data_IF_869586370969
#
_entry.id   IF_869586370969
#
_cell.length_a   1.000
_cell.length_b   1.000
_cell.length_c   1.000
_cell.angle_alpha   90.00
_cell.angle_beta   90.00
_cell.angle_gamma   90.00
#
_symmetry.space_group_name_H-M   'P 1'
#
loop_
_entity.id
_entity.type
_entity.pdbx_description
1 polymer ?
#
# COMPACT_ATOMS: atom_id res chain seq x y z
N UNK A 1 9.84 -0.20 6.26
CA UNK A 1 9.46 -1.69 6.35
C UNK A 1 10.37 -2.76 7.13
N UNK A 2 11.54 -3.06 7.20
CA UNK A 2 11.60 -4.24 8.11
C UNK A 2 11.28 -4.53 9.00
N UNK A 3 11.58 -3.40 9.99
CA UNK A 3 11.20 -3.29 11.25
C UNK A 3 9.50 -3.95 11.45
N UNK A 4 8.28 -3.61 10.79
CA UNK A 4 7.41 -4.31 10.53
C UNK A 4 7.49 -5.84 10.14
N UNK A 5 8.12 -6.02 8.85
CA UNK A 5 8.25 -7.36 8.18
C UNK A 5 8.75 -8.17 9.68
N UNK A 6 10.12 -7.86 10.44
CA UNK A 6 10.49 -8.06 12.00
C UNK A 6 9.44 -8.77 13.05
N UNK A 7 8.66 -7.59 13.28
CA UNK A 7 7.45 -7.79 14.27
C UNK A 7 6.20 -8.67 14.04
N UNK A 8 6.43 -8.65 12.45
CA UNK A 8 5.12 -9.74 12.24
C UNK A 8 5.59 -11.18 11.81
N UNK A 9 6.86 -11.37 11.45
CA UNK A 9 7.39 -12.29 11.95
C UNK A 9 7.30 -13.27 13.23
N UNK A 10 7.54 -12.21 14.21
CA UNK A 10 7.99 -12.65 15.79
C UNK A 10 6.48 -13.19 16.25
N UNK A 11 5.17 -12.08 15.99
CA UNK A 11 3.84 -12.21 15.76
C UNK A 11 3.71 -13.60 15.31
N UNK A 12 3.71 -14.04 14.14
CA UNK A 12 3.53 -15.58 13.30
C UNK A 12 4.74 -17.06 14.39
N UNK A 13 5.64 -16.64 14.92
CA UNK A 13 6.44 -17.34 15.72
C UNK A 13 5.98 -17.88 16.60
N UNK A 14 5.36 -16.76 17.44
CA UNK A 14 4.51 -16.80 18.82
C UNK A 14 3.01 -17.53 18.40
N UNK A 15 2.26 -16.98 17.51
CA UNK A 15 0.75 -17.57 17.69
C UNK A 15 0.86 -19.00 16.87
N UNK A 16 1.30 -20.00 17.36
CA UNK A 16 1.19 -21.20 17.13
C UNK A 16 -0.63 -21.33 15.94
N UNK A 17 -1.33 -21.06 16.51
CA UNK A 17 -2.47 -21.95 16.49
C UNK A 17 -3.40 -20.28 16.25
N UNK A 18 -3.92 -19.82 15.03
CA UNK A 18 -4.87 -18.53 14.98
C UNK A 18 -5.39 -18.60 15.25
N UNK A 19 -6.74 -19.83 15.36
CA UNK A 19 -7.94 -19.92 15.14
C UNK A 19 -8.16 -19.79 16.92
N UNK A 20 -6.65 -19.68 17.93
CA UNK A 20 -7.61 -19.21 18.85
C UNK A 20 -7.99 -17.91 19.35
N UNK A 21 -7.56 -17.28 18.15
CA UNK A 21 -8.18 -15.68 18.04
C UNK A 21 -9.56 -15.50 18.01
N UNK A 22 -10.04 -16.20 17.00
CA UNK A 22 -11.26 -16.26 16.90
C UNK A 22 -12.12 -16.16 18.38
N UNK A 23 -13.10 -14.91 18.37
CA UNK A 23 -14.04 -15.05 19.12
C UNK A 23 -13.32 -14.35 20.61
N UNK A 24 -11.78 -13.19 20.09
CA UNK A 24 -12.14 -12.81 20.71
C UNK A 24 -11.94 -10.90 20.52
N UNK A 25 -11.74 -10.51 21.04
CA UNK A 25 -12.23 -8.58 20.16
C UNK A 25 -11.28 -7.52 21.45
N UNK A 26 -10.48 -6.60 20.27
CA UNK A 26 -9.44 -5.85 21.16
C UNK A 26 -10.50 -4.92 22.03
N UNK A 27 -10.09 -5.16 22.95
CA UNK A 27 -10.53 -4.18 24.15
C UNK A 27 -11.85 -4.91 25.04
N UNK A 28 -11.43 -6.50 24.70
CA UNK A 28 -12.90 -6.68 25.77
C UNK A 28 -12.51 -6.94 27.04
N UNK A 29 -13.63 -7.56 28.38
CA UNK A 29 -13.16 -7.36 29.09
C UNK A 29 -12.01 -8.41 29.58
N UNK A 30 -11.75 -9.19 29.27
CA UNK A 30 -10.23 -10.48 29.28
C UNK A 30 -9.45 -9.84 28.74
N UNK A 31 -9.31 -8.54 27.79
CA UNK A 31 -8.02 -7.80 27.74
C UNK A 31 -7.49 -6.91 28.82
N UNK A 32 -6.35 -8.24 29.36
CA UNK A 32 -5.51 -7.70 30.55
C UNK A 32 -4.24 -6.88 29.84
N UNK A 33 -3.78 -6.36 28.72
CA UNK A 33 -2.74 -6.00 28.15
C UNK A 33 -3.57 -4.46 28.31
N UNK A 34 -3.65 -3.47 29.00
CA UNK A 34 -4.01 -2.01 29.09
C UNK A 34 -2.67 -2.05 28.66
N UNK A 35 -2.57 -1.74 27.58
CA UNK A 35 -1.10 -1.07 26.39
C UNK A 35 -1.35 0.71 27.34
N UNK A 36 -1.06 1.12 28.62
CA UNK A 36 -1.47 2.61 28.58
C UNK A 36 -0.33 3.65 28.09
N UNK A 37 -0.72 4.48 27.38
CA UNK A 37 -0.20 5.75 26.73
C UNK A 37 -0.52 5.82 25.41
N UNK A 38 0.63 6.27 24.45
CA UNK A 38 0.48 6.95 23.27
C UNK A 38 -0.16 5.45 22.43
N UNK A 39 0.61 4.81 23.00
CA UNK A 39 0.60 3.00 22.04
C UNK A 39 -0.90 2.46 21.81
N UNK A 40 -1.41 2.48 23.31
CA UNK A 40 -2.63 1.97 23.34
C UNK A 40 -3.96 2.91 23.25
N UNK A 41 -3.60 4.17 23.14
CA UNK A 41 -4.00 5.24 22.46
C UNK A 41 -4.66 4.80 21.01
N UNK A 42 -3.46 4.53 20.16
CA UNK A 42 -3.50 4.26 18.70
C UNK A 42 -4.46 3.06 18.12
N UNK A 43 -3.60 2.29 19.03
CA UNK A 43 -4.34 0.90 18.92
C UNK A 43 -6.12 1.08 19.18
N UNK A 44 -6.03 1.71 20.71
CA UNK A 44 -7.62 1.92 20.89
C UNK A 44 -8.37 2.47 19.62
N UNK A 45 -7.57 3.72 18.95
CA UNK A 45 -8.25 4.66 18.22
C UNK A 45 -8.52 4.01 16.78
N UNK A 46 -7.70 2.57 16.23
CA UNK A 46 -7.50 2.11 15.15
C UNK A 46 -8.51 0.60 14.43
N UNK A 47 -8.34 0.42 15.84
CA UNK A 47 -8.93 -0.98 15.62
C UNK A 47 -9.83 -1.66 16.95
N UNK A 48 -10.46 -0.50 17.73
CA UNK A 48 -11.27 -0.81 19.02
C UNK A 48 -12.52 -1.94 18.05
N UNK A 49 -12.81 -2.77 18.85
CA UNK A 49 -13.67 -3.82 19.17
C UNK A 49 -13.41 -4.95 17.48
N UNK A 50 -12.23 -5.31 16.89
CA UNK A 50 -11.92 -5.73 15.70
C UNK A 50 -11.93 -6.50 16.63
N UNK A 51 -12.33 -8.38 15.63
CA UNK A 51 -11.40 -9.48 15.86
C UNK A 51 -10.12 -9.73 15.92
N UNK A 52 -9.76 -10.07 16.99
CA UNK A 52 -7.99 -10.59 17.00
C UNK A 52 -7.34 -11.62 15.41
N UNK A 53 -8.49 -12.53 15.35
CA UNK A 53 -7.82 -13.92 14.07
C UNK A 53 -8.17 -12.82 12.62
N UNK A 54 -8.95 -11.90 12.55
CA UNK A 54 -8.93 -10.72 11.38
C UNK A 54 -8.08 -9.80 11.19
N UNK A 55 -7.92 -9.18 12.30
CA UNK A 55 -6.59 -8.29 12.39
C UNK A 55 -5.03 -9.14 12.07
N UNK A 56 -4.96 -10.44 12.97
CA UNK A 56 -4.03 -11.26 12.46
C UNK A 56 -3.56 -12.08 11.24
N UNK A 57 -4.57 -11.66 10.44
CA UNK A 57 -4.97 -12.50 8.99
C UNK A 57 -4.63 -11.39 8.23
N UNK A 58 -5.02 -9.91 8.59
CA UNK A 58 -4.92 -8.63 7.64
C UNK A 58 -3.02 -8.39 7.36
N UNK A 59 -2.87 -8.58 9.08
CA UNK A 59 -1.31 -8.24 8.99
C UNK A 59 -0.85 -9.04 8.59
N UNK A 60 -0.74 -10.41 8.34
CA UNK A 60 -0.01 -11.37 7.75
C UNK A 60 -0.10 -11.03 6.32
N UNK A 61 -1.05 -10.40 5.72
CA UNK A 61 -1.33 -10.52 4.64
C UNK A 61 -0.61 -9.11 3.90
N UNK A 62 -0.69 -7.92 4.97
CA UNK A 62 -0.04 -7.15 4.58
C UNK A 62 1.55 -7.76 4.71
N UNK A 63 1.96 -8.53 5.17
CA UNK A 63 3.38 -8.75 5.21
C UNK A 63 3.65 -9.26 3.91
N UNK A 64 2.41 -10.34 3.76
CA UNK A 64 3.18 -11.08 1.78
C UNK A 64 3.46 -10.52 1.18
N UNK A 65 1.80 -9.19 0.98
CA UNK A 65 2.21 -7.97 -0.08
C UNK A 65 3.66 -7.18 -0.21
N UNK A 66 4.05 -7.25 0.83
CA UNK A 66 5.54 -6.07 1.01
C UNK A 66 6.92 -6.80 0.48
N UNK A 67 6.40 -8.44 0.72
CA UNK A 67 7.61 -9.49 0.56
C UNK A 67 7.42 -9.84 -1.21
N UNK A 68 6.32 -9.69 -1.36
CA UNK A 68 6.19 -9.82 -3.27
C UNK A 68 6.08 -8.98 -3.54
N UNK A 69 6.29 -7.65 -3.58
CA UNK A 69 5.63 -6.56 -4.32
C UNK A 69 7.59 -6.42 -4.75
N UNK A 70 8.44 -6.99 -3.80
CA UNK A 70 9.92 -7.12 -4.16
C UNK A 70 10.26 -7.99 -5.08
N UNK A 71 9.73 -9.07 -5.49
CA UNK A 71 9.32 -10.19 -6.55
C UNK A 71 8.86 -9.74 -7.84
N UNK A 72 8.36 -8.98 -7.54
CA UNK A 72 7.09 -8.08 -8.95
C UNK A 72 8.75 -7.53 -9.72
N UNK A 73 9.41 -7.04 -9.70
CA UNK A 73 10.56 -6.57 -9.76
C UNK A 73 11.40 -7.41 -10.88
N UNK A 74 11.35 -8.50 -10.40
CA UNK A 74 12.41 -9.48 -11.35
C UNK A 74 11.52 -9.88 -12.43
N UNK A 75 10.21 -9.70 -12.44
CA UNK A 75 9.61 -11.41 -13.49
C UNK A 75 8.86 -10.14 -15.14
N UNK A 76 9.60 -9.16 -15.03
CA UNK A 76 8.98 -8.24 -16.27
C UNK A 76 10.38 -8.06 -17.60
N UNK A 77 11.26 -9.17 -17.26
CA UNK A 77 12.42 -9.48 -18.43
C UNK A 77 12.35 -10.66 -19.05
N UNK A 78 11.26 -10.80 -19.81
CA UNK A 78 11.33 -12.20 -20.58
C UNK A 78 10.06 -12.00 -21.91
N UNK A 79 10.06 -11.06 -22.18
CA UNK A 79 9.22 -10.98 -23.85
C UNK A 79 9.98 -10.22 -25.00
N UNK A 80 11.51 -10.44 -24.91
CA UNK A 80 11.40 -10.00 -26.17
C UNK A 80 11.01 -11.11 -27.65
N UNK A 81 10.59 -10.58 -28.38
CA UNK A 81 10.90 -10.90 -29.83
C UNK A 81 9.77 -10.15 -31.01
N UNK A 82 10.35 -9.24 -31.76
CA UNK A 82 10.75 -8.95 -33.15
C UNK A 82 9.31 -8.06 -33.68
N UNK A 83 9.36 -6.85 -34.04
CA UNK A 83 9.02 -6.29 -35.49
C UNK A 83 9.32 -4.75 -35.32
N UNK A 84 10.18 -4.16 -36.09
CA UNK A 84 10.71 -3.40 -36.43
C UNK A 84 10.28 -3.31 -38.22
N UNK A 85 10.29 -2.69 -39.17
CA UNK A 85 10.47 -0.91 -39.33
C UNK A 85 9.81 0.04 -39.53
N UNK A 86 10.17 1.22 -39.38
CA UNK A 86 9.99 2.07 -40.70
C UNK A 86 8.89 3.06 -40.25
N UNK A 87 9.43 4.81 -39.32
CA UNK A 87 9.06 5.61 -40.77
C UNK A 87 7.87 7.01 -40.41
N UNK A 88 8.80 7.87 -40.23
CA UNK A 88 7.84 9.54 -40.57
C UNK A 88 7.27 10.56 -39.01
N UNK A 89 8.58 10.93 -38.99
CA UNK A 89 8.28 11.96 -38.42
C UNK A 89 7.15 13.22 -39.56
N UNK A 90 5.95 12.98 -38.91
CA UNK A 90 5.50 14.28 -39.52
C UNK A 90 4.61 15.16 -37.77
N UNK A 91 4.97 16.56 -37.31
CA UNK A 91 4.60 17.48 -36.96
C UNK A 91 3.25 17.98 -37.76
N UNK A 92 2.07 17.75 -36.35
CA UNK A 92 0.72 18.08 -36.91
C UNK A 92 0.55 19.34 -35.48
N UNK A 93 0.31 20.27 -35.96
CA UNK A 93 -0.30 21.25 -34.72
C UNK A 93 -1.75 21.28 -34.80
N UNK A 94 -2.00 21.21 -33.60
CA UNK A 94 -3.45 20.85 -33.27
C UNK A 94 -3.69 21.85 -32.25
N UNK A 95 -4.33 22.70 -32.32
CA UNK A 95 -5.00 23.04 -31.26
C UNK A 95 -5.98 22.76 -30.34
N UNK A 96 -6.25 21.94 -29.30
CA UNK A 96 -7.36 22.05 -28.46
C UNK A 96 -7.54 22.21 -26.98
N UNK A 97 -7.89 23.33 -26.49
CA UNK A 97 -8.00 23.38 -24.80
C UNK A 97 -8.63 22.24 -24.72
N UNK A 98 -7.87 21.76 -23.46
CA UNK A 98 -8.27 20.73 -22.26
C UNK A 98 -8.11 21.68 -20.96
N UNK A 99 -9.38 21.87 -20.64
CA UNK A 99 -9.30 22.40 -19.13
C UNK A 99 -8.94 21.54 -18.00
N UNK A 100 -7.74 22.34 -17.63
CA UNK A 100 -7.09 21.29 -16.38
C UNK A 100 -8.16 22.22 -15.03
N UNK A 101 -8.79 21.29 -14.87
CA UNK A 101 -9.92 20.93 -13.65
C UNK A 101 -8.82 20.66 -12.73
N UNK A 102 -7.95 20.81 -11.82
CA UNK A 102 -7.28 21.03 -10.76
C UNK A 102 -8.20 20.99 -9.83
N UNK A 103 -8.65 19.42 -8.92
CA UNK A 103 -9.53 19.51 -8.10
C UNK A 103 -8.42 19.14 -7.34
N UNK A 104 -8.07 20.56 -6.53
CA UNK A 104 -7.35 20.08 -4.99
C UNK A 104 -8.43 19.93 -4.32
N UNK A 105 -8.69 18.38 -4.17
CA UNK A 105 -9.19 17.74 -3.09
C UNK A 105 -8.70 18.44 -1.70
N UNK A 106 -9.30 19.23 -0.95
CA UNK A 106 -8.83 19.79 0.55
C UNK A 106 -9.99 18.90 1.04
N UNK A 107 -9.40 17.69 1.75
CA UNK A 107 -10.18 17.50 2.52
C UNK A 107 -9.67 17.38 3.75
N UNK A 108 -10.58 18.76 4.49
CA UNK A 108 -10.78 19.47 5.72
C UNK A 108 -11.60 18.33 6.96
N UNK A 109 -11.12 17.31 6.91
CA UNK A 109 -11.83 16.50 7.95
C UNK A 109 -12.24 17.54 9.47
N UNK A 110 -13.21 18.35 9.15
CA UNK A 110 -13.95 18.48 10.76
C UNK A 110 -14.50 17.52 11.15
N UNK A 111 -13.56 16.86 12.54
CA UNK A 111 -13.98 15.85 13.41
C UNK A 111 -15.26 16.35 14.47
N UNK A 112 -16.58 16.25 13.82
CA UNK A 112 -17.82 16.45 13.85
C UNK A 112 -18.17 14.91 15.04
N UNK A 113 -17.66 15.28 16.28
CA UNK A 113 -17.96 13.92 17.28
C UNK A 113 -19.45 13.53 17.41
N UNK A 114 -19.66 13.04 16.04
CA UNK A 114 -21.34 12.64 16.21
C UNK A 114 -21.63 11.25 16.34
N UNK A 115 -21.61 11.01 17.78
CA UNK A 115 -21.29 9.70 18.62
C UNK A 115 -22.72 9.26 17.99
N UNK A 116 -23.27 8.13 16.80
CA UNK A 116 -24.25 7.48 16.68
C UNK A 116 -23.99 6.83 15.01
N UNK A 117 -23.20 6.21 15.19
CA UNK A 117 -23.21 5.08 14.37
C UNK A 117 -22.56 3.31 14.49
N UNK A 118 -23.72 2.76 14.81
CA UNK A 118 -23.37 1.26 14.90
C UNK A 118 -22.96 0.74 13.49
N UNK A 119 -22.02 1.32 12.79
CA UNK A 119 -21.80 0.70 11.20
C UNK A 119 -20.10 0.23 10.89
N UNK A 120 -20.26 -0.96 11.62
CA UNK A 120 -19.15 -2.00 10.53
C UNK A 120 -17.63 -1.11 10.75
N UNK A 121 -17.46 -1.28 11.90
CA UNK A 121 -15.84 -1.34 12.31
C UNK A 121 -15.23 -2.39 11.08
N UNK A 122 -15.32 -2.94 11.07
CA UNK A 122 -15.22 -4.13 10.10
C UNK A 122 -14.44 -3.85 8.46
N UNK A 123 -15.32 -2.15 8.43
CA UNK A 123 -15.03 -1.81 6.53
C UNK A 123 -13.13 -0.83 6.64
N UNK A 124 -13.20 -0.08 8.21
CA UNK A 124 -11.96 0.66 8.37
C UNK A 124 -10.76 0.11 7.83
N UNK A 125 -10.28 -0.56 8.56
CA UNK A 125 -9.70 -1.92 8.45
C UNK A 125 -8.97 -2.17 7.61
N UNK A 126 -10.33 -3.13 6.49
CA UNK A 126 -9.81 -3.92 5.20
C UNK A 126 -9.99 -2.55 4.21
N UNK A 127 -10.46 -1.25 4.67
CA UNK A 127 -10.18 -0.44 3.78
C UNK A 127 -8.79 0.36 3.51
N UNK A 128 -8.04 0.08 4.85
CA UNK A 128 -6.56 0.88 5.34
C UNK A 128 -5.35 -0.41 4.41
N UNK A 129 -6.21 -1.66 4.15
CA UNK A 129 -5.28 -2.92 3.87
C UNK A 129 -5.55 -2.14 1.88
N UNK A 130 -6.46 -2.46 1.71
CA UNK A 130 -6.55 -2.08 0.11
C UNK A 130 -6.21 -0.84 -0.08
N UNK A 131 -6.11 -0.07 0.66
CA UNK A 131 -5.48 1.63 0.08
C UNK A 131 -3.82 1.53 -0.06
N UNK A 132 -2.99 0.73 1.33
CA UNK A 132 -1.89 -0.08 1.35
C UNK A 132 -1.46 -0.21 0.24
N UNK A 133 -2.19 -1.96 -0.41
CA UNK A 133 -1.75 -2.06 -1.40
C UNK A 133 -1.84 -1.37 -3.16
N UNK A 134 -3.02 -0.53 -3.05
CA UNK A 134 -2.98 0.39 -4.24
C UNK A 134 -1.64 1.17 -4.12
N UNK A 135 -1.46 1.89 -3.45
CA UNK A 135 -0.66 2.75 -2.78
C UNK A 135 0.98 2.19 -3.47
N UNK A 136 1.26 0.86 -2.67
CA UNK A 136 2.54 0.34 -2.95
C UNK A 136 2.67 -0.13 -4.51
N UNK A 137 1.80 -0.86 -5.08
CA UNK A 137 1.65 -0.76 -6.50
C UNK A 137 1.73 0.60 -7.20
N UNK A 138 1.30 1.75 -7.16
CA UNK A 138 1.95 2.90 -7.63
C UNK A 138 3.24 3.12 -7.45
N UNK A 139 3.99 2.93 -6.42
CA UNK A 139 5.06 3.58 -5.79
C UNK A 139 6.19 2.40 -6.67
N UNK A 140 5.68 1.39 -7.14
CA UNK A 140 6.32 0.21 -7.82
C UNK A 140 6.64 1.11 -9.36
N UNK A 141 5.53 1.34 -9.65
CA UNK A 141 5.52 1.70 -10.79
C UNK A 141 6.04 2.62 -11.38
N UNK A 142 5.77 3.91 -10.47
CA UNK A 142 6.98 5.03 -10.93
C UNK A 142 8.28 5.04 -10.28
N UNK A 143 8.46 4.38 -9.33
CA UNK A 143 10.26 3.37 -9.42
C UNK A 143 10.57 3.27 -10.92
N UNK A 144 10.05 1.58 -11.78
CA UNK A 144 10.04 1.47 -12.51
C UNK A 144 10.43 2.45 -13.83
N UNK A 145 9.57 3.52 -14.15
CA UNK A 145 9.53 4.61 -15.05
C UNK A 145 10.54 4.96 -14.89
N UNK A 146 11.27 5.67 -13.32
CA UNK A 146 12.32 6.51 -13.34
C UNK A 146 13.53 5.60 -13.49
N UNK A 147 13.65 4.43 -13.75
CA UNK A 147 14.67 3.49 -13.52
C UNK A 147 14.78 3.79 -15.37
N UNK A 148 13.96 3.25 -15.79
CA UNK A 148 13.99 3.09 -17.81
C UNK A 148 14.50 4.52 -17.72
N UNK A 149 13.89 5.77 -17.23
CA UNK A 149 14.04 7.17 -17.55
C UNK A 149 15.87 7.40 -17.44
N UNK A 150 16.41 6.83 -16.37
CA UNK A 150 17.74 6.88 -16.09
C UNK A 150 18.80 6.17 -16.80
N UNK A 151 18.20 4.97 -17.32
CA UNK A 151 18.43 3.98 -18.05
C UNK A 151 18.98 4.78 -19.29
N UNK A 152 17.91 5.15 -19.94
CA UNK A 152 18.02 6.28 -21.21
C UNK A 152 18.81 7.20 -21.04
N UNK A 153 18.38 8.10 -20.29
CA UNK A 153 19.46 9.49 -19.81
C UNK A 153 21.19 9.27 -19.95
N UNK A 154 21.38 7.88 -18.98
CA UNK A 154 23.17 7.31 -19.31
C UNK A 154 22.99 6.74 -20.25
N UNK A 155 22.05 5.82 -21.79
CA UNK A 155 22.61 5.87 -22.76
C UNK A 155 22.89 7.00 -24.23
N UNK A 156 21.68 7.57 -23.40
CA UNK A 156 22.09 8.88 -24.82
C UNK A 156 23.24 9.98 -24.15
N UNK A 157 23.46 9.83 -22.82
CA UNK A 157 25.12 10.57 -22.75
C UNK A 157 25.95 9.92 -23.12
N UNK A 158 26.24 8.62 -23.26
CA UNK A 158 27.42 8.03 -24.00
C UNK A 158 27.40 7.82 -25.30
N UNK A 159 26.82 8.36 -26.09
CA UNK A 159 26.31 8.43 -27.16
C UNK A 159 26.18 9.92 -28.07
N UNK A 160 26.39 10.61 -26.78
CA UNK A 160 26.61 11.89 -27.25
C UNK A 160 28.11 12.84 -26.41
N UNK A 161 28.59 11.69 -25.97
CA UNK A 161 29.95 12.27 -25.82
C UNK A 161 31.08 11.25 -26.23
N UNK A 162 30.48 10.36 -27.13
CA UNK A 162 31.54 9.53 -27.98
C UNK A 162 31.55 9.96 -29.17
#
# INVERSE_FOLDING_TARGET
MERFIRTVREMEDTILIPSRLLDLTVGDSQDRLQLEGIRGSIVKATIDNTDLYRLYSMISQMKIEILWSQDHMNTFQDENEDSEPTERFKYIKSSSSMQSICTSSNSESNITIENYSETDDEDAVSHAVRSFKRHLRGLYHNIEKMTLAAEYLTLRYQNDID
#
